data_IF_693911954377
#
_entry.id   IF_693911954377
#
_cell.length_a   1.000
_cell.length_b   1.000
_cell.length_c   1.000
_cell.angle_alpha   90.00
_cell.angle_beta   90.00
_cell.angle_gamma   90.00
#
_symmetry.space_group_name_H-M   'P 1'
#
loop_
_entity.id
_entity.type
_entity.pdbx_description
1 polymer ?
#
# COMPACT_ATOMS: atom_id res chain seq x y z
N UNK A 1 2.57 -8.25 -11.40
CA UNK A 1 2.52 -7.05 -10.72
C UNK A 1 1.36 -6.47 -10.78
N UNK A 2 0.36 -6.72 -11.26
CA UNK A 2 -1.20 -6.35 -11.47
C UNK A 2 -1.81 -6.23 -9.89
N UNK A 3 -1.67 -7.08 -9.39
CA UNK A 3 -1.93 -7.59 -7.89
C UNK A 3 -1.42 -6.86 -7.07
N UNK A 4 -0.02 -6.37 -6.99
CA UNK A 4 0.83 -5.78 -6.07
C UNK A 4 0.00 -4.16 -5.99
N UNK A 5 0.14 -3.68 -7.22
CA UNK A 5 -0.76 -2.12 -7.34
C UNK A 5 -2.01 -2.13 -6.92
N UNK A 6 -3.09 -3.38 -7.52
CA UNK A 6 -4.02 -3.16 -6.69
C UNK A 6 -4.34 -3.35 -4.78
N UNK A 7 -3.54 -4.05 -4.63
CA UNK A 7 -3.12 -4.63 -2.76
C UNK A 7 -2.82 -2.85 -2.40
N UNK A 8 -1.89 -2.24 -3.46
CA UNK A 8 -0.94 -0.99 -2.97
C UNK A 8 -1.69 -0.08 -2.47
N UNK A 9 -2.98 0.44 -3.38
CA UNK A 9 -3.81 1.03 -3.51
C UNK A 9 -4.98 0.94 -2.75
N UNK A 10 -5.89 -0.25 -2.88
CA UNK A 10 -6.57 -1.17 -2.00
C UNK A 10 -6.62 -1.04 -0.51
N UNK A 11 -5.61 -1.00 0.32
CA UNK A 11 -5.11 -1.08 1.61
C UNK A 11 -5.62 0.42 1.96
N UNK A 12 -5.37 1.46 1.49
CA UNK A 12 -5.92 2.87 1.62
C UNK A 12 -6.99 3.13 1.70
N UNK A 13 -7.49 2.54 0.21
CA UNK A 13 -8.55 2.99 -0.06
C UNK A 13 -10.15 2.59 0.67
N UNK A 14 -9.99 0.68 0.61
CA UNK A 14 -11.48 0.09 1.57
C UNK A 14 -10.77 -0.21 2.80
N UNK A 15 -11.82 0.19 3.22
CA UNK A 15 -11.66 -0.22 4.67
C UNK A 15 -12.27 -1.42 5.23
N UNK A 16 -12.66 -1.94 4.36
CA UNK A 16 -13.14 -3.66 5.05
C UNK A 16 -11.45 -4.62 4.05
N UNK A 17 -10.72 -3.43 3.61
CA UNK A 17 -9.49 -4.64 3.44
C UNK A 17 -8.52 -4.95 4.52
N UNK A 18 -8.11 -6.21 4.61
CA UNK A 18 -7.33 -7.00 5.95
C UNK A 18 -6.30 -6.06 6.43
N UNK A 19 -5.86 -5.47 5.40
CA UNK A 19 -4.56 -4.23 5.80
C UNK A 19 -5.09 -2.94 5.79
N UNK A 20 -5.90 -2.86 6.06
CA UNK A 20 -6.36 -1.42 6.18
C UNK A 20 -6.28 -1.05 7.72
N UNK A 21 -6.59 -1.39 8.70
CA UNK A 21 -6.09 -0.82 9.90
C UNK A 21 -4.87 -1.42 10.60
N UNK A 22 -3.96 -2.20 9.79
CA UNK A 22 -2.60 -2.95 9.79
C UNK A 22 -1.67 -1.30 10.46
N UNK A 23 -0.86 -1.60 11.05
CA UNK A 23 -0.05 -0.24 12.00
C UNK A 23 -0.85 1.12 12.38
N UNK A 24 -1.83 0.91 12.79
CA UNK A 24 -2.74 1.97 12.90
C UNK A 24 -3.51 2.55 11.53
N UNK A 25 -3.35 2.33 10.79
CA UNK A 25 -4.31 2.38 9.41
C UNK A 25 -4.41 4.09 9.37
N UNK A 26 -3.15 4.87 9.37
CA UNK A 26 -3.52 5.89 8.91
C UNK A 26 -2.46 6.49 7.81
N UNK A 27 -3.59 6.61 6.39
CA UNK A 27 -3.19 7.16 5.53
C UNK A 27 -3.20 8.69 4.71
N UNK A 28 -2.02 9.36 5.88
CA UNK A 28 -2.32 10.66 6.10
C UNK A 28 -1.89 11.59 4.43
N UNK A 29 -1.18 11.07 3.47
CA UNK A 29 -0.73 12.15 2.20
C UNK A 29 -2.22 11.13 1.62
N UNK A 30 -2.16 9.78 1.45
CA UNK A 30 -3.53 9.48 0.78
C UNK A 30 -5.13 10.44 0.94
N UNK A 31 -4.89 10.17 2.24
CA UNK A 31 -6.47 11.01 2.70
C UNK A 31 -6.32 12.76 2.72
N UNK A 32 -4.95 13.33 2.58
CA UNK A 32 -4.77 15.07 2.36
C UNK A 32 -4.92 15.02 1.36
N UNK A 33 -4.43 14.55 0.58
CA UNK A 33 -5.03 14.54 -1.12
C UNK A 33 -6.14 14.16 -1.78
N UNK A 34 -6.77 14.04 -0.78
CA UNK A 34 -8.21 13.55 -1.38
C UNK A 34 -8.61 12.78 -2.12
N UNK A 35 -7.66 11.28 -2.29
CA UNK A 35 -7.17 10.50 -3.14
C UNK A 35 -8.78 9.48 -2.64
N UNK A 36 -9.57 9.19 -1.38
CA UNK A 36 -10.41 8.46 -1.21
C UNK A 36 -11.81 8.72 -2.36
N UNK A 37 -11.74 10.23 -2.22
CA UNK A 37 -12.83 10.79 -3.23
C UNK A 37 -12.86 10.78 -4.73
N UNK A 38 -10.96 10.99 -4.93
CA UNK A 38 -11.14 10.93 -6.05
C UNK A 38 -11.33 9.36 -7.02
N UNK A 39 -10.47 8.17 -6.24
CA UNK A 39 -10.61 7.17 -6.98
C UNK A 39 -11.79 6.53 -6.85
N UNK A 40 -12.49 6.49 -7.77
CA UNK A 40 -13.85 6.00 -7.88
C UNK A 40 -13.74 3.81 -7.86
N UNK A 41 -12.76 3.57 -8.69
CA UNK A 41 -12.53 1.93 -8.63
C UNK A 41 -10.74 2.22 -9.10
N UNK A 42 -10.02 1.01 -9.06
CA UNK A 42 -9.51 0.30 -9.83
C UNK A 42 -9.51 -0.82 -10.53
N UNK A 43 -9.16 -0.52 -11.90
CA UNK A 43 -10.03 -2.02 -12.21
C UNK A 43 -8.62 -2.72 -12.27
N UNK A 44 -8.70 -4.02 -12.26
CA UNK A 44 -7.91 -5.48 -12.93
C UNK A 44 -8.38 -5.60 -14.71
N UNK A 45 -7.24 -5.03 -14.98
CA UNK A 45 -7.99 -5.12 -16.78
C UNK A 45 -7.65 -6.17 -17.00
N UNK A 46 -5.89 -6.86 -17.09
CA UNK A 46 -5.12 -7.87 -17.54
C UNK A 46 -4.01 -8.22 -16.68
N UNK A 47 -3.12 -9.22 -17.09
CA UNK A 47 -1.87 -9.34 -15.87
C UNK A 47 -1.17 -8.56 -15.27
N UNK A 48 -0.92 -7.69 -16.63
CA UNK A 48 0.27 -6.54 -16.60
C UNK A 48 -0.76 -5.06 -16.50
N UNK A 49 -1.75 -5.08 -16.90
CA UNK A 49 -2.23 -3.77 -17.14
C UNK A 49 -3.54 -3.27 -16.12
N UNK A 50 -3.63 -2.12 -15.11
CA UNK A 50 -4.56 -1.88 -14.29
C UNK A 50 -5.11 -0.51 -15.09
N UNK A 51 -6.71 0.32 -14.44
CA UNK A 51 -7.04 1.29 -14.78
C UNK A 51 -7.36 1.68 -13.76
N UNK A 52 -6.96 3.08 -13.72
CA UNK A 52 -7.70 4.01 -12.57
C UNK A 52 -8.88 4.72 -12.68
N UNK A 53 -10.32 4.25 -12.30
CA UNK A 53 -11.13 5.05 -12.98
C UNK A 53 -11.62 6.73 -11.52
N UNK A 54 -11.17 7.57 -12.11
CA UNK A 54 -11.31 9.02 -11.15
C UNK A 54 -12.45 9.67 -11.25
N UNK A 55 -13.03 10.12 -10.05
CA UNK A 55 -14.70 10.68 -10.51
C UNK A 55 -14.57 12.53 -10.56
N UNK A 56 -13.33 12.49 -11.10
CA UNK A 56 -13.44 14.12 -11.82
C UNK A 56 -11.86 14.29 -12.21
N UNK A 57 -11.64 15.19 -13.25
CA UNK A 57 -10.31 15.35 -13.55
C UNK A 57 -9.47 15.89 -12.87
N UNK A 58 -8.01 14.95 -12.60
CA UNK A 58 -7.06 15.62 -11.90
C UNK A 58 -5.56 15.74 -12.41
N UNK A 59 -5.56 17.17 -13.25
CA UNK A 59 -4.34 17.37 -13.65
C UNK A 59 -2.89 16.67 -12.84
N UNK A 60 -3.17 16.90 -12.08
CA UNK A 60 -1.61 16.30 -11.22
C UNK A 60 -1.78 14.69 -11.02
N UNK A 61 -2.68 13.72 -11.36
CA UNK A 61 -2.50 12.49 -10.48
C UNK A 61 -1.78 11.65 -11.08
N UNK A 62 -0.89 11.74 -12.06
CA UNK A 62 0.16 11.11 -12.99
C UNK A 62 1.66 11.60 -12.10
N UNK A 63 1.56 12.29 -11.17
CA UNK A 63 3.07 13.32 -10.88
C UNK A 63 2.61 12.36 -9.31
N UNK A 64 1.44 12.48 -8.98
CA UNK A 64 0.84 12.01 -7.71
C UNK A 64 1.21 10.31 -7.46
N UNK A 65 0.75 9.67 -8.33
CA UNK A 65 1.23 8.13 -8.81
C UNK A 65 2.89 8.05 -8.50
N UNK A 66 3.84 9.01 -8.64
CA UNK A 66 5.14 9.18 -8.50
C UNK A 66 5.90 9.29 -6.95
N UNK A 67 4.92 10.05 -6.76
CA UNK A 67 5.19 9.99 -4.88
C UNK A 67 5.44 8.87 -3.65
N UNK A 68 6.22 8.87 -3.22
CA UNK A 68 6.72 7.82 -1.99
C UNK A 68 5.23 7.09 -1.49
N UNK A 69 4.21 7.64 -1.16
CA UNK A 69 3.10 7.03 -0.48
C UNK A 69 2.19 5.99 -1.39
N UNK A 70 2.59 6.08 -2.70
CA UNK A 70 1.82 5.64 -3.98
C UNK A 70 3.26 3.66 -4.48
N UNK A 71 4.44 4.05 -3.23
CA UNK A 71 5.18 2.76 -3.65
C UNK A 71 4.13 1.29 -3.52
N UNK A 72 4.89 0.62 -4.73
CA UNK A 72 3.84 -0.73 -5.15
C UNK A 72 4.28 -1.83 -3.97
N UNK A 73 4.01 -2.40 -3.46
CA UNK A 73 4.32 -3.50 -2.05
C UNK A 73 3.53 -4.77 -2.80
N UNK A 74 4.83 -5.80 -2.13
CA UNK A 74 3.71 -6.83 -2.69
C UNK A 74 3.10 -7.78 -1.87
N UNK A 75 1.83 -8.17 -2.67
CA UNK A 75 0.74 -8.54 -2.32
C UNK A 75 0.86 -10.26 -1.70
N UNK A 76 1.88 -10.71 -2.12
CA UNK A 76 2.62 -12.46 -1.84
C UNK A 76 3.10 -11.50 -0.60
N UNK A 77 3.79 -11.12 -0.84
CA UNK A 77 4.38 -10.61 0.88
C UNK A 77 3.18 -10.90 1.98
N UNK A 78 2.45 -9.80 1.45
CA UNK A 78 1.11 -9.42 2.57
C UNK A 78 0.78 -11.07 3.13
N UNK A 79 0.17 -11.27 2.15
CA UNK A 79 -0.52 -12.60 2.16
C UNK A 79 0.08 -13.86 2.97
N UNK A 80 1.72 -14.18 2.79
CA UNK A 80 2.03 -14.64 3.43
C UNK A 80 2.25 -14.10 5.29
N UNK A 81 2.35 -13.01 5.36
CA UNK A 81 2.66 -12.13 6.51
C UNK A 81 0.96 -11.91 7.56
N UNK A 82 -0.14 -12.12 6.87
CA UNK A 82 -1.51 -12.28 6.96
C UNK A 82 -1.81 -13.83 7.84
N UNK A 83 -1.06 -14.81 6.81
CA UNK A 83 -1.47 -15.68 7.19
C UNK A 83 -0.36 -16.58 8.45
N UNK A 84 0.85 -15.62 8.37
CA UNK A 84 1.91 -16.00 9.70
C UNK A 84 1.13 -15.24 10.84
N UNK A 85 0.10 -14.78 11.31
CA UNK A 85 -0.57 -13.71 11.96
C UNK A 85 0.57 -12.46 12.45
N UNK A 86 1.29 -12.43 11.49
CA UNK A 86 2.55 -10.86 11.66
C UNK A 86 2.34 -9.77 10.31
N UNK A 87 1.00 -9.46 10.04
CA UNK A 87 1.05 -8.57 9.22
C UNK A 87 1.93 -7.31 9.46
N UNK A 88 2.22 -6.83 10.37
CA UNK A 88 2.59 -5.38 10.70
C UNK A 88 4.08 -5.72 9.91
N UNK A 89 4.72 -6.87 9.38
CA UNK A 89 5.90 -7.01 9.30
C UNK A 89 5.72 -6.28 7.69
N UNK A 90 4.57 -6.32 7.28
CA UNK A 90 4.19 -5.88 5.26
C UNK A 90 5.08 -4.13 5.55
N UNK A 91 4.80 -3.33 6.90
CA UNK A 91 5.20 -1.93 7.08
C UNK A 91 6.79 -2.32 7.52
N UNK A 92 7.00 -2.79 8.45
CA UNK A 92 8.17 -2.83 9.07
C UNK A 92 9.45 -3.11 8.31
N UNK A 93 9.27 -4.33 7.71
CA UNK A 93 10.16 -4.72 6.68
C UNK A 93 9.45 -5.41 5.42
N UNK A 94 9.65 -3.86 4.75
CA UNK A 94 8.92 -4.20 3.24
C UNK A 94 9.96 -5.02 2.12
N UNK A 95 9.00 -5.77 1.62
CA UNK A 95 9.63 -6.54 0.33
C UNK A 95 9.17 -5.37 -1.02
N UNK A 96 9.94 -4.65 -1.45
CA UNK A 96 9.82 -3.79 -2.70
C UNK A 96 10.70 -4.18 -3.54
N UNK A 97 10.46 -3.36 -4.79
CA UNK A 97 11.23 -3.94 -6.42
C UNK A 97 12.38 -2.32 -6.30
N UNK A 98 12.79 -1.80 -5.25
CA UNK A 98 13.97 -0.55 -5.06
C UNK A 98 15.08 -0.93 -5.53
N UNK A 99 16.04 0.05 -5.62
CA UNK A 99 17.33 -0.63 -6.06
C UNK A 99 18.27 -1.10 -5.28
N UNK A 100 17.75 -1.10 -3.79
CA UNK A 100 18.06 -1.78 -2.58
C UNK A 100 17.14 -2.25 -1.80
N UNK A 101 17.75 -3.19 -1.33
CA UNK A 101 16.80 -4.03 -0.65
C UNK A 101 16.86 -3.29 0.76
N UNK A 102 15.99 -3.60 1.92
CA UNK A 102 15.34 -2.80 2.57
C UNK A 102 16.73 -3.60 4.00
N UNK A 103 17.26 -2.51 4.38
CA UNK A 103 17.76 -2.98 5.33
C UNK A 103 17.22 -3.70 6.75
N UNK A 104 17.61 -4.37 7.15
CA UNK A 104 17.32 -4.91 8.40
C UNK A 104 17.21 -4.60 9.93
N UNK A 105 16.64 -3.58 9.80
CA UNK A 105 16.75 -3.17 11.03
C UNK A 105 17.27 -3.66 12.51
N UNK A 106 17.99 -3.58 13.52
CA UNK A 106 18.38 -4.99 13.87
C UNK A 106 17.33 -4.78 15.50
N UNK A 107 17.15 -5.48 15.77
CA UNK A 107 15.93 -5.98 17.07
C UNK A 107 16.23 -4.65 18.59
N UNK A 108 17.70 -4.49 18.94
CA UNK A 108 17.77 -3.34 19.49
C UNK A 108 16.99 -1.90 19.70
N UNK A 109 16.47 -2.10 18.25
CA UNK A 109 16.17 -0.42 18.28
C UNK A 109 14.54 -0.92 17.52
N UNK A 110 14.02 -1.93 17.62
CA UNK A 110 12.80 -2.38 17.63
C UNK A 110 11.76 -1.85 19.03
N UNK A 111 11.37 -0.93 18.58
CA UNK A 111 9.93 -0.99 19.99
C UNK A 111 9.25 -1.38 20.08
N UNK A 112 9.00 -2.00 21.15
CA UNK A 112 7.95 -3.34 21.63
C UNK A 112 6.60 -2.58 22.10
N UNK A 113 5.83 -3.36 20.37
CA UNK A 113 4.53 -3.01 20.33
C UNK A 113 3.62 -3.11 22.02
N UNK A 114 3.63 -2.06 22.59
CA UNK A 114 3.04 -2.30 23.96
C UNK A 114 1.22 -3.00 23.53
N UNK A 115 1.22 -4.19 24.23
CA UNK A 115 -0.36 -5.17 24.31
C UNK A 115 -1.30 -3.99 24.47
#
# INVERSE_FOLDING_TARGET
MRMNVVFTFERQLDKNNAYHGVSGGSYEYFEGMDMPKLISKIEKVDENTVRFVLTRPESPFLADLGMDFASILSKEYADNMLKAGTPQNVDLNPVGTGPFPAAAVPERFAHPLQS
#
